data_IF_809568252552
#
_entry.id   IF_809568252552
#
_cell.length_a   1.000
_cell.length_b   1.000
_cell.length_c   1.000
_cell.angle_alpha   90.00
_cell.angle_beta   90.00
_cell.angle_gamma   90.00
#
_symmetry.space_group_name_H-M   'P 1'
#
loop_
_entity.id
_entity.type
_entity.pdbx_description
1 polymer ?
#
# COMPACT_ATOMS: atom_id res chain seq x y z
N UNK A 1 -3.46 -9.81 -0.75
CA UNK A 1 -4.35 -9.52 -1.21
C UNK A 1 -4.01 -10.02 -2.91
N UNK A 2 -4.58 -11.40 -3.37
CA UNK A 2 -4.44 -11.52 -4.37
C UNK A 2 -5.92 -11.58 -4.81
N UNK A 3 -6.19 -10.52 -6.43
CA UNK A 3 -7.59 -10.20 -6.38
C UNK A 3 -8.50 -11.65 -7.04
N UNK A 4 -9.01 -12.21 -6.10
CA UNK A 4 -9.68 -13.61 -6.56
C UNK A 4 -10.62 -12.96 -7.83
N UNK A 5 -11.24 -11.56 -7.43
CA UNK A 5 -12.54 -11.75 -8.13
C UNK A 5 -12.34 -11.30 -9.67
N UNK A 6 -12.77 -12.25 -10.58
CA UNK A 6 -12.64 -11.46 -11.82
C UNK A 6 -13.79 -10.57 -12.02
N UNK A 7 -13.24 -9.22 -12.26
CA UNK A 7 -14.33 -8.14 -12.40
C UNK A 7 -15.14 -8.63 -13.36
N UNK A 8 -16.55 -8.28 -12.68
CA UNK A 8 -17.55 -8.79 -13.23
C UNK A 8 -17.79 -8.00 -14.45
N UNK A 9 -18.51 -8.55 -16.02
CA UNK A 9 -18.25 -7.42 -16.67
C UNK A 9 -19.57 -6.33 -16.39
N UNK A 10 -20.60 -6.98 -15.57
CA UNK A 10 -22.31 -5.98 -15.33
C UNK A 10 -21.02 -4.06 -14.44
N UNK A 11 -19.54 -4.86 -13.57
CA UNK A 11 -18.90 -3.57 -13.16
C UNK A 11 -18.33 -2.86 -14.04
N UNK A 12 -18.08 -3.53 -15.01
CA UNK A 12 -16.97 -2.63 -15.99
C UNK A 12 -18.16 -1.88 -16.60
N UNK A 13 -19.27 -2.45 -17.37
CA UNK A 13 -20.37 -1.97 -18.10
C UNK A 13 -20.48 -0.65 -17.13
N UNK A 14 -21.05 -0.96 -15.74
CA UNK A 14 -21.90 -0.04 -14.89
C UNK A 14 -20.62 1.34 -15.00
N UNK A 15 -19.56 1.22 -14.90
CA UNK A 15 -18.54 2.48 -15.24
C UNK A 15 -18.37 3.22 -16.74
N UNK A 16 -18.55 2.46 -17.43
CA UNK A 16 -18.67 3.51 -18.93
C UNK A 16 -19.33 3.18 -19.92
N UNK A 17 -21.03 3.02 -19.44
CA UNK A 17 -22.04 2.91 -20.28
C UNK A 17 -22.55 4.14 -20.56
N UNK A 18 -22.25 5.61 -19.34
CA UNK A 18 -22.41 6.77 -19.53
C UNK A 18 -21.87 7.16 -21.08
N UNK A 19 -20.38 6.99 -20.63
CA UNK A 19 -19.50 7.75 -21.96
C UNK A 19 -19.80 7.03 -23.04
N UNK A 20 -20.44 5.72 -23.63
CA UNK A 20 -20.50 5.13 -24.38
C UNK A 20 -21.94 5.69 -25.01
N UNK A 21 -22.87 5.99 -24.17
CA UNK A 21 -24.19 6.52 -24.73
C UNK A 21 -24.16 8.23 -25.52
N UNK A 22 -23.35 8.41 -24.83
CA UNK A 22 -23.34 9.71 -25.08
C UNK A 22 -22.35 9.77 -26.53
N UNK A 23 -21.55 9.08 -27.12
CA UNK A 23 -20.88 8.97 -28.06
C UNK A 23 -21.57 8.08 -28.85
N UNK A 24 -22.37 7.06 -28.78
CA UNK A 24 -23.58 6.51 -29.11
C UNK A 24 -24.35 7.77 -30.38
N UNK A 25 -25.08 8.93 -29.13
CA UNK A 25 -25.80 9.59 -29.59
C UNK A 25 -25.04 11.05 -30.62
N UNK A 26 -23.66 11.14 -30.25
CA UNK A 26 -22.95 11.95 -30.99
C UNK A 26 -22.92 11.36 -32.72
N UNK A 27 -22.91 9.48 -32.34
CA UNK A 27 -22.28 9.32 -33.99
C UNK A 27 -23.89 9.43 -34.73
N UNK A 28 -24.68 9.21 -33.99
CA UNK A 28 -26.14 9.00 -34.61
C UNK A 28 -26.30 10.14 -35.17
N UNK A 29 -26.25 11.55 -34.49
CA UNK A 29 -26.47 12.80 -35.14
C UNK A 29 -25.62 13.52 -36.56
N UNK A 30 -24.20 12.73 -36.33
CA UNK A 30 -23.50 13.27 -37.01
C UNK A 30 -23.59 12.22 -38.06
N UNK A 31 -24.30 11.64 -38.35
CA UNK A 31 -24.56 10.31 -39.31
C UNK A 31 -25.54 11.18 -39.74
N UNK A 32 -26.76 11.63 -39.24
CA UNK A 32 -27.95 12.11 -39.78
C UNK A 32 -27.79 13.51 -40.19
N UNK A 33 -26.36 14.50 -39.87
CA UNK A 33 -25.99 15.64 -40.48
C UNK A 33 -25.49 15.35 -41.71
N UNK A 34 -24.61 14.09 -41.92
CA UNK A 34 -23.96 13.73 -42.96
C UNK A 34 -24.74 13.44 -44.42
N UNK A 35 -25.68 12.48 -44.21
CA UNK A 35 -26.86 12.34 -45.11
C UNK A 35 -27.63 13.66 -45.92
N UNK A 36 -28.26 14.30 -44.78
CA UNK A 36 -29.47 15.68 -44.68
C UNK A 36 -28.86 16.95 -45.24
N UNK A 37 -27.42 17.22 -44.78
CA UNK A 37 -26.73 18.10 -44.91
C UNK A 37 -26.00 17.92 -46.11
N UNK A 38 -25.81 18.99 -47.57
CA UNK A 38 -24.37 18.31 -48.14
C UNK A 38 -22.79 18.83 -48.04
N UNK A 39 -22.73 18.45 -46.33
CA UNK A 39 -21.35 18.52 -46.01
C UNK A 39 -20.85 17.64 -46.22
N UNK A 40 -19.59 17.63 -46.61
CA UNK A 40 -18.10 16.65 -46.64
C UNK A 40 -17.45 16.53 -45.24
N UNK A 41 -17.24 15.58 -44.90
CA UNK A 41 -16.49 15.85 -43.64
C UNK A 41 -15.30 15.56 -44.02
N UNK A 42 -14.03 16.45 -43.43
CA UNK A 42 -12.82 16.26 -43.73
C UNK A 42 -12.14 15.40 -43.52
N UNK A 43 -10.99 14.65 -44.06
CA UNK A 43 -10.17 13.36 -43.52
C UNK A 43 -9.80 13.57 -42.19
N UNK A 44 -10.03 13.02 -41.06
CA UNK A 44 -10.06 12.85 -39.73
C UNK A 44 -8.14 11.89 -39.58
N UNK A 45 -7.22 12.85 -38.97
CA UNK A 45 -5.89 12.22 -38.63
C UNK A 45 -6.28 11.18 -37.59
N UNK A 46 -6.95 9.96 -38.00
CA UNK A 46 -7.19 8.87 -36.52
C UNK A 46 -5.72 8.00 -36.47
N UNK A 47 -4.87 8.01 -37.59
CA UNK A 47 -3.51 7.22 -37.14
C UNK A 47 -3.09 7.64 -36.17
N UNK A 48 -2.62 9.18 -36.01
CA UNK A 48 -2.11 10.31 -35.31
C UNK A 48 -2.58 10.10 -33.71
N UNK A 49 -3.52 10.05 -33.75
CA UNK A 49 -4.80 10.50 -32.59
C UNK A 49 -4.54 9.19 -32.04
N UNK A 50 -4.75 7.86 -32.90
CA UNK A 50 -5.04 6.84 -32.04
C UNK A 50 -3.45 5.76 -31.76
N UNK A 51 -2.56 6.33 -32.50
CA UNK A 51 -0.68 6.70 -32.05
C UNK A 51 -0.39 6.97 -31.16
N UNK A 52 -1.08 8.23 -30.55
CA UNK A 52 -0.45 8.61 -29.68
C UNK A 52 -1.24 8.57 -28.16
N UNK A 53 -2.54 8.14 -27.94
CA UNK A 53 -3.14 7.69 -27.32
C UNK A 53 -3.09 6.42 -26.59
N UNK A 54 -2.88 5.35 -28.11
CA UNK A 54 -2.02 3.74 -27.41
C UNK A 54 -0.68 4.38 -26.62
N UNK A 55 -0.16 5.02 -26.95
CA UNK A 55 0.86 5.66 -26.39
C UNK A 55 1.27 5.97 -24.85
N UNK A 56 0.22 7.08 -24.53
CA UNK A 56 0.19 7.42 -23.49
C UNK A 56 -1.04 6.44 -22.56
N UNK A 57 -1.50 5.86 -23.04
CA UNK A 57 -2.29 4.28 -22.19
C UNK A 57 -1.32 3.66 -21.72
N UNK A 58 -0.28 3.10 -22.89
CA UNK A 58 0.36 1.96 -22.30
C UNK A 58 1.16 2.55 -21.48
N UNK A 59 2.05 4.14 -21.27
CA UNK A 59 2.81 4.56 -20.27
C UNK A 59 2.02 4.45 -19.08
N UNK A 60 0.70 5.13 -19.01
CA UNK A 60 -0.29 5.05 -17.67
C UNK A 60 0.01 3.61 -17.28
N UNK A 61 -0.31 2.79 -18.17
CA UNK A 61 -0.61 1.35 -17.73
C UNK A 61 0.56 0.66 -17.12
N UNK A 62 1.23 1.08 -17.60
CA UNK A 62 3.35 0.72 -17.25
C UNK A 62 3.44 1.48 -15.64
N UNK A 63 3.51 2.08 -15.39
CA UNK A 63 3.49 3.04 -14.16
C UNK A 63 2.69 2.98 -13.12
N UNK A 64 1.51 2.92 -13.05
CA UNK A 64 0.31 2.28 -12.27
C UNK A 64 0.73 0.62 -11.98
N UNK A 65 0.66 0.08 -12.94
CA UNK A 65 1.43 -1.43 -12.93
C UNK A 65 2.82 -1.32 -11.50
N UNK A 66 3.56 -0.54 -12.34
CA UNK A 66 4.99 -0.72 -11.64
C UNK A 66 4.78 -0.35 -9.66
N UNK A 67 3.80 0.79 -9.84
CA UNK A 67 3.53 1.40 -8.45
C UNK A 67 2.65 0.03 -7.47
N UNK A 68 1.53 -0.50 -8.24
CA UNK A 68 0.94 -1.58 -7.56
C UNK A 68 2.52 -2.66 -7.19
N UNK A 69 2.89 -2.98 -8.21
CA UNK A 69 3.60 -4.18 -7.83
C UNK A 69 5.04 -3.80 -6.71
N UNK A 70 5.39 -2.49 -6.36
CA UNK A 70 5.87 -2.28 -5.65
C UNK A 70 5.65 -2.22 -4.38
N UNK A 71 3.75 -1.77 -4.49
CA UNK A 71 3.34 -2.19 -3.12
C UNK A 71 3.20 -3.50 -2.52
N UNK A 72 3.08 -4.26 -3.48
CA UNK A 72 2.85 -5.50 -3.11
C UNK A 72 4.59 -6.49 -2.43
N UNK A 73 5.53 -5.72 -3.35
CA UNK A 73 6.81 -6.19 -2.45
C UNK A 73 6.77 -5.70 -1.44
N UNK A 74 6.80 -4.55 -1.42
CA UNK A 74 6.79 -3.99 0.28
C UNK A 74 5.73 -4.51 1.48
N UNK A 75 5.10 -4.81 1.18
CA UNK A 75 3.95 -6.16 1.77
C UNK A 75 4.52 -7.09 1.96
N UNK A 76 5.32 -7.74 0.87
CA UNK A 76 5.70 -8.93 1.10
C UNK A 76 7.23 -9.01 2.16
N UNK A 77 7.78 -8.13 1.66
CA UNK A 77 9.39 -7.73 2.84
C UNK A 77 8.94 -7.15 4.00
N UNK A 78 7.46 -6.59 4.26
CA UNK A 78 7.00 -6.65 6.05
C UNK A 78 6.58 -7.95 6.56
N UNK A 79 5.77 -8.88 5.73
CA UNK A 79 5.37 -10.26 6.00
C UNK A 79 6.44 -11.12 6.37
N UNK A 80 8.07 -11.23 5.74
CA UNK A 80 8.93 -11.90 5.64
C UNK A 80 9.51 -11.43 7.00
N UNK A 81 10.32 -10.13 7.05
CA UNK A 81 10.64 -9.37 8.39
C UNK A 81 9.70 -9.17 9.49
N UNK A 82 8.30 -9.32 9.58
CA UNK A 82 7.52 -10.12 10.86
C UNK A 82 7.74 -11.34 11.27
N UNK A 83 7.68 -12.13 10.10
CA UNK A 83 8.18 -13.73 10.60
C UNK A 83 9.66 -14.19 11.23
N UNK A 84 10.67 -13.13 10.78
CA UNK A 84 12.08 -13.52 11.43
C UNK A 84 12.23 -12.44 12.51
N UNK A 85 11.32 -11.29 12.71
CA UNK A 85 11.78 -11.00 13.95
C UNK A 85 10.78 -11.79 15.20
N UNK A 86 9.23 -12.10 15.06
CA UNK A 86 9.35 -13.50 15.87
C UNK A 86 9.55 -14.79 16.23
N UNK A 87 10.29 -15.22 14.96
CA UNK A 87 10.78 -16.58 14.69
C UNK A 87 12.08 -16.16 15.76
N UNK A 88 12.80 -15.49 15.59
CA UNK A 88 14.28 -14.56 16.39
C UNK A 88 13.82 -14.50 17.49
N UNK A 89 12.44 -13.48 18.19
CA UNK A 89 12.94 -13.19 19.15
C UNK A 89 12.15 -14.13 20.39
N UNK A 90 11.72 -15.25 20.39
CA UNK A 90 11.28 -16.70 20.13
C UNK A 90 12.42 -17.60 20.88
N UNK A 91 13.13 -17.47 19.88
CA UNK A 91 14.06 -18.19 19.47
C UNK A 91 15.06 -17.80 20.58
N UNK A 92 15.75 -16.63 20.70
CA UNK A 92 16.83 -16.14 21.45
C UNK A 92 16.08 -15.67 22.67
N UNK A 93 15.28 -15.52 23.50
CA UNK A 93 14.33 -15.13 24.66
C UNK A 93 13.93 -16.34 25.33
N UNK A 94 14.30 -17.44 24.61
CA UNK A 94 14.22 -19.10 25.25
C UNK A 94 13.99 -19.36 26.88
N UNK A 95 14.27 -18.59 27.46
CA UNK A 95 14.54 -18.85 29.34
C UNK A 95 13.16 -18.29 29.74
N UNK A 96 12.84 -19.15 30.76
CA UNK A 96 11.42 -18.97 31.45
C UNK A 96 11.11 -17.49 31.75
N UNK A 97 12.02 -16.46 32.39
CA UNK A 97 11.98 -15.19 32.57
C UNK A 97 12.13 -14.28 31.37
N UNK A 98 12.16 -14.67 30.24
CA UNK A 98 12.32 -14.06 29.13
C UNK A 98 11.55 -14.43 27.99
N UNK A 99 10.71 -15.22 28.33
CA UNK A 99 9.68 -15.87 27.30
C UNK A 99 9.05 -15.17 26.90
N UNK A 100 7.97 -14.34 28.07
CA UNK A 100 7.17 -13.44 28.36
C UNK A 100 7.12 -12.14 27.35
N UNK A 101 8.44 -12.28 27.20
CA UNK A 101 9.32 -11.00 26.02
C UNK A 101 9.36 -11.00 25.35
N UNK A 102 9.29 -12.16 24.60
CA UNK A 102 9.60 -13.07 23.36
C UNK A 102 7.75 -12.81 22.89
N UNK A 103 7.11 -13.27 23.42
CA UNK A 103 5.67 -13.30 22.93
C UNK A 103 4.79 -11.81 23.14
N UNK A 104 5.38 -11.17 23.57
CA UNK A 104 5.21 -9.51 23.99
C UNK A 104 5.39 -8.58 22.52
N UNK A 105 6.64 -9.44 22.29
CA UNK A 105 7.58 -8.73 20.89
C UNK A 105 6.28 -9.06 19.49
N UNK A 106 5.94 -10.01 19.93
CA UNK A 106 5.28 -11.02 18.77
C UNK A 106 3.84 -9.85 18.42
N UNK A 107 3.12 -10.08 19.98
CA UNK A 107 1.85 -8.92 19.95
C UNK A 107 1.96 -7.81 19.47
N UNK A 108 3.03 -7.27 19.84
CA UNK A 108 3.73 -5.53 19.27
C UNK A 108 3.53 -5.76 17.88
N UNK A 109 4.30 -7.13 17.26
CA UNK A 109 4.49 -6.74 15.53
C UNK A 109 2.82 -6.78 14.91
N UNK A 110 2.12 -7.72 15.67
CA UNK A 110 0.48 -7.51 15.28
C UNK A 110 0.14 -6.62 15.62
N UNK A 111 -0.12 -5.89 16.30
CA UNK A 111 -0.32 -4.25 16.33
C UNK A 111 0.06 -3.18 15.30
N UNK A 112 1.45 -3.46 15.73
CA UNK A 112 1.91 -2.49 14.42
C UNK A 112 1.38 -2.93 12.51
N UNK A 113 1.97 -3.64 12.40
CA UNK A 113 1.06 -4.18 11.06
C UNK A 113 -0.66 -3.72 11.07
N UNK A 114 -1.29 -3.82 11.87
CA UNK A 114 -2.77 -3.24 11.85
C UNK A 114 -2.55 -1.80 11.84
N UNK A 115 -1.64 -1.24 12.91
CA UNK A 115 -1.49 0.19 13.19
C UNK A 115 -1.40 0.75 10.97
N UNK A 116 -0.57 0.00 11.02
CA UNK A 116 0.35 0.51 9.70
C UNK A 116 -0.67 0.14 8.74
N UNK A 117 -1.55 -0.59 8.37
CA UNK A 117 -2.82 -0.83 7.55
C UNK A 117 -4.03 0.31 7.80
N UNK A 118 -4.46 0.66 8.72
CA UNK A 118 -5.06 1.90 9.27
C UNK A 118 -4.45 2.84 8.60
N UNK A 119 -3.46 3.16 9.12
CA UNK A 119 -2.30 4.31 8.94
C UNK A 119 -2.35 4.48 7.42
N UNK A 120 -2.35 3.87 6.59
CA UNK A 120 -2.05 3.90 4.94
C UNK A 120 -3.17 3.95 4.50
N UNK A 121 -4.48 3.53 5.17
CA UNK A 121 -6.21 3.72 4.41
C UNK A 121 -6.70 5.01 5.14
N UNK A 122 -6.43 5.38 5.85
CA UNK A 122 -6.57 6.86 6.71
C UNK A 122 -8.12 6.47 7.35
N UNK A 123 -7.92 5.12 8.39
CA UNK A 123 -8.81 4.90 9.10
C UNK A 123 -8.36 5.35 10.79
N UNK A 124 -9.01 5.23 11.44
CA UNK A 124 -8.95 5.19 13.20
C UNK A 124 -7.95 3.99 13.81
N UNK A 125 -6.74 4.56 13.89
CA UNK A 125 -5.94 3.33 14.57
C UNK A 125 -6.13 3.08 15.96
N UNK A 126 -6.61 3.90 16.75
CA UNK A 126 -7.03 2.87 18.27
C UNK A 126 -7.58 2.24 18.56
N UNK A 127 -9.44 1.95 17.86
CA UNK A 127 -9.73 0.50 17.18
C UNK A 127 -8.98 -0.93 16.82
N UNK A 128 -7.81 -0.81 16.38
CA UNK A 128 -6.67 -1.67 15.79
C UNK A 128 -5.94 -1.85 17.09
N UNK A 129 -5.79 -1.51 17.95
CA UNK A 129 -4.39 -1.57 19.01
C UNK A 129 -5.33 -1.99 20.04
N UNK A 130 -6.35 -1.99 20.94
CA UNK A 130 -7.02 -2.24 21.84
C UNK A 130 -7.56 -3.56 22.18
N UNK A 131 -7.38 -4.38 21.08
CA UNK A 131 -7.75 -6.19 21.78
C UNK A 131 -6.05 -6.64 21.89
N UNK A 132 -5.47 -6.02 21.84
CA UNK A 132 -3.32 -6.23 21.60
C UNK A 132 -2.23 -6.15 22.53
N UNK A 133 -2.66 -4.58 22.72
CA UNK A 133 -1.85 -4.01 24.12
C UNK A 133 -2.12 -3.36 25.28
N UNK A 134 -1.67 -3.64 26.20
CA UNK A 134 -1.95 -3.02 27.60
C UNK A 134 -2.63 -1.42 27.27
N UNK A 135 -3.68 -1.36 28.11
CA UNK A 135 -4.29 0.38 28.12
C UNK A 135 -3.05 1.39 27.87
N UNK A 136 -2.20 1.61 29.03
CA UNK A 136 -0.61 2.30 29.19
C UNK A 136 0.20 2.30 27.78
N UNK A 137 0.13 1.19 27.54
CA UNK A 137 1.18 1.04 26.03
C UNK A 137 0.25 1.57 24.56
N UNK A 138 -0.84 1.41 24.88
CA UNK A 138 -2.04 1.90 23.40
C UNK A 138 -1.84 3.60 23.72
N UNK A 139 -1.87 4.78 25.38
CA UNK A 139 -1.79 5.72 25.38
C UNK A 139 -0.83 6.42 25.45
N UNK A 140 0.57 6.24 25.42
CA UNK A 140 1.64 6.21 25.08
C UNK A 140 2.36 6.06 23.43
N UNK A 141 1.53 5.40 22.52
CA UNK A 141 1.62 5.33 21.32
C UNK A 141 0.59 6.44 20.41
N UNK A 142 -0.28 6.35 21.10
CA UNK A 142 -1.28 7.26 20.36
C UNK A 142 -1.07 8.44 20.33
N UNK A 143 -0.34 9.26 21.01
CA UNK A 143 0.24 10.63 21.29
C UNK A 143 1.54 10.19 19.77
N UNK A 144 1.89 9.40 19.52
CA UNK A 144 2.76 9.90 17.88
C UNK A 144 2.24 10.07 16.92
N UNK A 145 2.97 11.19 16.24
CA UNK A 145 2.39 11.34 15.04
C UNK A 145 2.85 10.58 14.22
N UNK A 146 3.72 9.17 14.23
CA UNK A 146 3.35 7.92 13.46
C UNK A 146 3.48 6.98 14.44
N UNK A 147 2.28 6.26 14.63
CA UNK A 147 2.05 5.89 15.69
C UNK A 147 2.85 4.40 15.33
N UNK A 148 2.87 4.16 14.08
CA UNK A 148 3.48 2.42 13.66
C UNK A 148 4.77 2.79 13.64
N UNK A 149 5.38 3.97 13.57
CA UNK A 149 7.05 3.78 14.18
C UNK A 149 6.98 4.14 15.43
N UNK A 150 5.99 4.48 16.30
CA UNK A 150 6.46 4.55 17.71
C UNK A 150 6.00 2.84 18.27
N UNK A 151 5.45 1.77 18.07
CA UNK A 151 5.79 0.66 17.91
C UNK A 151 6.75 -0.31 17.87
N UNK A 152 7.57 0.31 16.96
CA UNK A 152 8.54 -0.22 16.23
C UNK A 152 9.76 0.46 16.81
N UNK A 153 9.46 1.64 17.52
CA UNK A 153 10.49 2.23 18.84
C UNK A 153 10.58 1.73 19.97
N UNK A 154 9.56 1.27 20.82
CA UNK A 154 9.00 0.30 21.55
C UNK A 154 9.88 -0.99 21.74
N UNK A 155 9.59 -1.14 20.71
CA UNK A 155 10.27 -2.83 20.50
C UNK A 155 11.47 -2.91 20.55
N UNK A 156 12.15 -1.81 19.72
CA UNK A 156 13.52 -1.77 19.98
C UNK A 156 14.03 -1.62 21.41
N UNK A 157 13.41 -0.29 22.23
CA UNK A 157 13.44 -0.19 23.84
C UNK A 157 13.70 -1.82 24.45
N UNK A 158 12.61 -2.87 24.43
CA UNK A 158 12.47 -4.35 25.13
C UNK A 158 13.52 -5.01 24.46
N UNK A 159 14.14 -4.69 23.35
CA UNK A 159 15.43 -5.44 22.68
C UNK A 159 16.54 -5.02 23.89
N UNK A 160 16.54 -3.67 23.87
CA UNK A 160 17.50 -3.04 24.47
C UNK A 160 17.61 -3.31 25.99
N UNK A 161 16.37 -3.78 26.34
CA UNK A 161 16.41 -3.88 28.08
C UNK A 161 16.62 -5.10 28.35
N UNK A 162 16.22 -6.12 27.00
CA UNK A 162 16.61 -7.94 27.48
C UNK A 162 18.17 -8.15 27.35
N UNK A 163 18.83 -6.92 26.76
CA UNK A 163 20.55 -7.23 26.68
C UNK A 163 20.78 -7.01 28.37
N UNK A 164 20.34 -6.07 28.56
CA UNK A 164 20.74 -4.95 29.70
C UNK A 164 20.56 -5.80 31.04
N UNK A 165 19.57 -7.30 30.46
CA UNK A 165 18.97 -7.75 31.94
C UNK A 165 20.20 -8.96 31.68
N UNK A 166 20.65 -8.90 30.53
CA UNK A 166 21.59 -10.49 30.59
C UNK A 166 20.72 -11.65 29.29
N UNK A 167 19.37 -11.72 29.08
CA UNK A 167 18.95 -12.65 28.44
C UNK A 167 19.59 -12.63 26.89
N UNK A 168 20.11 -11.88 26.53
CA UNK A 168 20.88 -11.62 24.78
C UNK A 168 22.33 -11.09 25.05
N UNK A 169 22.92 -11.21 23.99
CA UNK A 169 24.27 -10.82 23.99
C UNK A 169 23.93 -9.30 22.65
N UNK A 170 24.93 -8.41 22.34
CA UNK A 170 24.65 -7.70 21.26
C UNK A 170 24.78 -7.92 20.02
N UNK A 171 25.54 -9.36 19.96
CA UNK A 171 24.96 -9.90 18.41
C UNK A 171 23.62 -10.18 17.77
N UNK A 172 23.01 -10.96 19.16
CA UNK A 172 21.94 -11.08 18.97
C UNK A 172 20.82 -10.12 18.86
N UNK A 173 21.30 -8.60 19.80
CA UNK A 173 20.91 -7.70 19.57
C UNK A 173 20.65 -7.05 17.94
N UNK A 174 21.96 -7.11 17.62
CA UNK A 174 22.49 -6.38 16.40
C UNK A 174 21.47 -7.12 15.16
N UNK A 175 21.41 -8.21 15.19
CA UNK A 175 20.33 -9.45 14.59
C UNK A 175 18.78 -8.74 14.65
N UNK A 176 18.67 -8.55 15.24
CA UNK A 176 16.88 -8.36 16.07
C UNK A 176 16.70 -6.51 15.24
N UNK A 177 17.83 -6.19 15.19
CA UNK A 177 18.04 -4.56 14.92
C UNK A 177 17.39 -4.47 13.19
N UNK A 178 18.70 -5.62 12.61
CA UNK A 178 18.72 -5.24 11.06
C UNK A 178 17.13 -5.36 10.71
N UNK A 179 16.20 -6.51 11.68
CA UNK A 179 15.09 -6.69 11.10
C UNK A 179 14.27 -5.71 11.46
N UNK A 180 14.12 -5.29 12.58
CA UNK A 180 13.90 -3.36 12.47
C UNK A 180 13.87 -2.45 11.68
N UNK A 181 14.96 -2.45 10.89
CA UNK A 181 15.60 -1.64 10.11
C UNK A 181 14.81 -1.74 8.78
N UNK A 182 14.43 -3.52 8.65
CA UNK A 182 14.18 -3.90 7.18
C UNK A 182 12.45 -3.37 7.12
N UNK A 183 11.95 -3.98 8.65
CA UNK A 183 10.93 -3.09 8.77
C UNK A 183 10.13 -1.46 8.71
N UNK A 184 11.30 -0.46 9.17
CA UNK A 184 11.00 1.11 9.30
C UNK A 184 11.04 0.98 7.09
N UNK A 185 12.52 0.49 6.70
CA UNK A 185 12.09 0.75 5.44
C UNK A 185 11.01 0.41 4.93
N UNK A 186 10.62 -1.03 5.22
CA UNK A 186 9.42 -1.49 4.21
C UNK A 186 7.83 -0.17 4.43
N UNK A 187 7.50 -0.14 5.88
CA UNK A 187 7.22 1.18 6.17
C UNK A 187 7.03 2.61 5.52
N UNK A 188 8.73 3.16 5.20
CA UNK A 188 9.16 4.19 4.71
C UNK A 188 8.88 3.77 2.93
N UNK A 189 9.08 3.03 2.63
CA UNK A 189 8.17 2.67 1.26
C UNK A 189 6.84 2.82 0.90
N UNK A 190 5.92 2.40 1.78
CA UNK A 190 4.46 2.51 1.22
C UNK A 190 3.92 3.88 1.90
N UNK A 191 4.64 4.60 2.75
CA UNK A 191 4.70 5.73 2.89
C UNK A 191 4.53 6.42 2.00
N UNK A 192 5.35 6.61 1.39
CA UNK A 192 6.50 7.09 0.01
C UNK A 192 5.25 6.89 -0.95
N UNK A 193 4.93 5.58 -1.67
CA UNK A 193 4.19 5.12 -2.49
C UNK A 193 2.85 5.76 -1.97
N UNK A 194 2.18 5.75 -1.05
CA UNK A 194 0.59 6.61 -0.47
C UNK A 194 1.37 7.76 -0.49
N UNK A 195 2.38 8.74 -0.21
CA UNK A 195 2.15 10.44 -0.60
C UNK A 195 2.27 10.84 -1.65
N UNK A 196 3.21 10.05 -2.69
CA UNK A 196 3.93 10.57 -4.28
C UNK A 196 3.15 9.63 -4.99
N UNK A 197 1.92 10.33 -5.45
CA UNK A 197 0.74 9.80 -6.84
C UNK A 197 1.79 9.68 -7.63
N UNK A 198 1.33 9.59 -9.04
CA UNK A 198 1.96 10.01 -10.32
C UNK A 198 1.81 10.83 -10.88
N UNK A 199 2.69 11.20 -11.30
CA UNK A 199 3.15 12.88 -12.17
C UNK A 199 1.46 13.39 -12.81
N UNK A 200 1.26 14.87 -12.40
CA UNK A 200 -0.34 15.14 -13.50
C UNK A 200 -0.11 14.96 -14.48
N UNK A 201 0.83 15.00 -15.31
CA UNK A 201 0.94 14.46 -16.63
C UNK A 201 0.48 12.84 -17.23
N UNK A 202 0.52 12.34 -16.29
CA UNK A 202 0.29 11.52 -16.86
C UNK A 202 -1.77 10.69 -16.29
N UNK A 203 -2.19 11.66 -15.75
CA UNK A 203 -2.82 11.49 -14.99
C UNK A 203 -4.13 12.61 -15.72
N UNK A 204 -3.00 13.24 -16.56
CA UNK A 204 -4.12 14.17 -17.48
C UNK A 204 -4.37 14.49 -18.72
N UNK A 205 -3.44 13.83 -19.44
CA UNK A 205 -3.23 13.45 -20.69
C UNK A 205 -3.87 12.82 -21.44
N UNK A 206 -4.25 11.46 -20.94
CA UNK A 206 -5.28 10.63 -21.42
C UNK A 206 -7.03 10.77 -20.85
N UNK A 207 -7.22 12.08 -20.43
CA UNK A 207 -8.45 12.52 -20.19
C UNK A 207 -8.80 13.77 -21.34
N UNK A 208 -7.92 13.86 -22.19
CA UNK A 208 -7.45 15.55 -22.96
C UNK A 208 -7.89 14.81 -24.38
N UNK A 209 -7.38 13.31 -24.32
CA UNK A 209 -7.52 12.81 -25.76
C UNK A 209 -8.44 11.98 -25.65
#
# INVERSE_FOLDING_TARGET
>A
MIIDVKPRVADVFSQVWRTLAVLFVWDVLITIIYYVLPFRAPALPLTIFGSALALFLGFRANSTYQRWWEGRVLWGQMINASRNLVRLSVSILSAPEAAALGRTIALRQIAYVNALRCQLRRLPVAMALEPRLHADEVAAVITRTNVANGLLDTTGRSVEQARRDGWIDSIQQASVERILVDIANAQGGMERLKNTPLPYQYRFYPNLF
#
